data_IF_583541497587
#
_entry.id   IF_583541497587
#
_cell.length_a   1.000
_cell.length_b   1.000
_cell.length_c   1.000
_cell.angle_alpha   90.00
_cell.angle_beta   90.00
_cell.angle_gamma   90.00
#
_symmetry.space_group_name_H-M   'P 1'
#
loop_
_entity.id
_entity.type
_entity.pdbx_description
1 polymer ?
#
# COMPACT_ATOMS: atom_id res chain seq x y z
N UNK A 1 -3.76 -2.45 -21.80
CA UNK A 1 -3.45 -1.69 -20.56
C UNK A 1 -2.27 -0.75 -20.82
N UNK A 2 -2.50 0.54 -20.64
CA UNK A 2 -1.50 1.56 -21.04
C UNK A 2 -1.37 2.73 -20.09
N UNK A 3 -0.17 3.32 -20.07
CA UNK A 3 0.18 4.39 -19.14
C UNK A 3 -0.82 5.54 -19.19
N UNK A 4 -1.15 6.09 -18.02
CA UNK A 4 -1.97 7.29 -17.93
C UNK A 4 -1.42 8.17 -16.82
N UNK A 5 -1.47 9.50 -17.02
CA UNK A 5 -1.08 10.43 -15.99
C UNK A 5 -1.48 11.84 -16.35
N UNK A 6 -1.74 12.66 -15.33
CA UNK A 6 -2.01 14.09 -15.52
C UNK A 6 -1.34 14.96 -14.47
N UNK A 7 -1.05 16.21 -14.86
CA UNK A 7 -0.60 17.26 -13.95
C UNK A 7 -1.76 18.19 -13.73
N UNK A 8 -2.23 18.25 -12.48
CA UNK A 8 -3.29 19.18 -12.07
C UNK A 8 -2.66 20.39 -11.39
N UNK A 9 -2.83 21.56 -12.03
CA UNK A 9 -2.40 22.85 -11.49
C UNK A 9 -3.44 23.42 -10.52
N UNK A 10 -2.96 24.29 -9.62
CA UNK A 10 -3.77 24.84 -8.54
C UNK A 10 -4.86 25.75 -9.08
N UNK A 11 -6.10 25.50 -8.65
CA UNK A 11 -7.26 26.23 -9.11
C UNK A 11 -7.65 25.99 -10.55
N UNK A 12 -7.08 24.94 -11.16
CA UNK A 12 -7.40 24.54 -12.53
C UNK A 12 -7.83 23.06 -12.56
N UNK A 13 -9.07 22.75 -12.11
CA UNK A 13 -9.54 21.36 -12.06
C UNK A 13 -9.60 20.68 -13.43
N UNK A 14 -9.07 19.47 -13.53
CA UNK A 14 -8.99 18.73 -14.78
C UNK A 14 -10.12 17.72 -14.83
N UNK A 15 -10.86 17.74 -15.94
CA UNK A 15 -11.90 16.78 -16.22
C UNK A 15 -11.34 15.69 -17.10
N UNK A 16 -11.43 14.44 -16.64
CA UNK A 16 -10.98 13.26 -17.34
C UNK A 16 -12.23 12.51 -17.78
N UNK A 17 -12.22 12.02 -19.04
CA UNK A 17 -13.38 11.34 -19.60
C UNK A 17 -12.97 10.01 -20.24
N UNK A 18 -13.16 8.86 -19.56
CA UNK A 18 -12.90 7.57 -20.18
C UNK A 18 -13.79 7.35 -21.41
N UNK A 19 -13.23 6.88 -22.52
CA UNK A 19 -14.08 6.46 -23.66
C UNK A 19 -14.89 5.24 -23.22
N UNK A 20 -16.10 5.11 -23.77
CA UNK A 20 -17.04 4.11 -23.27
C UNK A 20 -16.43 2.71 -23.45
N UNK A 21 -16.34 1.96 -22.35
CA UNK A 21 -15.72 0.65 -22.31
C UNK A 21 -14.32 0.61 -21.71
N UNK A 22 -13.76 1.79 -21.46
CA UNK A 22 -12.44 1.91 -20.81
C UNK A 22 -12.55 2.42 -19.38
N UNK A 23 -11.69 1.87 -18.50
CA UNK A 23 -11.51 2.30 -17.13
C UNK A 23 -10.21 3.09 -17.03
N UNK A 24 -10.24 4.16 -16.23
CA UNK A 24 -9.03 4.83 -15.78
C UNK A 24 -8.76 4.43 -14.34
N UNK A 25 -7.65 3.72 -14.13
CA UNK A 25 -7.14 3.37 -12.82
C UNK A 25 -6.11 4.40 -12.40
N UNK A 26 -6.38 5.06 -11.27
CA UNK A 26 -5.44 5.96 -10.59
C UNK A 26 -4.73 5.21 -9.47
N UNK A 27 -3.40 5.20 -9.56
CA UNK A 27 -2.52 4.46 -8.68
C UNK A 27 -1.86 5.34 -7.64
N UNK A 28 -1.77 6.64 -7.91
CA UNK A 28 -1.12 7.55 -6.97
C UNK A 28 -1.28 9.03 -7.26
N UNK A 29 -1.04 9.82 -6.21
CA UNK A 29 -1.11 11.27 -6.26
C UNK A 29 0.13 11.76 -5.55
N UNK A 30 0.86 12.66 -6.20
CA UNK A 30 2.15 13.14 -5.74
C UNK A 30 2.25 14.66 -5.95
N UNK A 31 2.75 15.36 -4.93
CA UNK A 31 3.04 16.79 -5.02
C UNK A 31 4.23 17.03 -5.95
N UNK A 32 4.19 18.14 -6.69
CA UNK A 32 5.32 18.63 -7.45
C UNK A 32 6.31 19.32 -6.49
N UNK A 33 7.34 19.99 -7.01
CA UNK A 33 8.25 20.64 -6.06
C UNK A 33 7.79 22.06 -5.79
N UNK A 34 7.68 22.43 -4.50
CA UNK A 34 7.65 23.85 -4.09
C UNK A 34 8.86 24.20 -3.19
N UNK A 35 9.36 25.43 -3.34
CA UNK A 35 10.28 26.12 -2.41
C UNK A 35 10.89 25.22 -1.33
N UNK A 38 5.91 27.37 4.56
CA UNK A 38 6.50 26.13 3.99
C UNK A 38 5.53 24.97 4.19
N UNK A 39 5.33 24.55 5.44
CA UNK A 39 4.40 23.45 5.74
C UNK A 39 3.00 23.77 5.25
N UNK A 40 2.46 22.96 4.33
CA UNK A 40 1.14 23.29 3.73
C UNK A 40 0.33 22.01 3.44
N UNK A 41 -0.85 21.89 4.06
CA UNK A 41 -1.75 20.77 3.75
C UNK A 41 -2.50 20.98 2.44
N UNK A 42 -2.70 19.88 1.71
CA UNK A 42 -3.27 19.89 0.37
C UNK A 42 -4.34 18.81 0.21
N UNK A 43 -5.62 19.12 0.52
CA UNK A 43 -6.73 18.23 0.19
C UNK A 43 -6.89 17.97 -1.32
N UNK A 44 -7.10 16.70 -1.67
CA UNK A 44 -7.35 16.26 -3.02
C UNK A 44 -8.83 15.98 -3.18
N UNK A 45 -9.46 16.64 -4.16
CA UNK A 45 -10.88 16.50 -4.42
C UNK A 45 -11.15 15.82 -5.74
N UNK A 46 -12.22 15.02 -5.75
CA UNK A 46 -12.76 14.46 -6.97
C UNK A 46 -14.27 14.70 -7.04
N UNK A 47 -14.76 14.97 -8.24
CA UNK A 47 -16.18 15.05 -8.53
C UNK A 47 -16.50 13.91 -9.50
N UNK A 48 -17.48 13.09 -9.13
CA UNK A 48 -17.98 12.01 -9.98
C UNK A 48 -19.50 11.98 -9.85
N UNK A 49 -20.18 12.20 -10.98
CA UNK A 49 -21.59 12.45 -11.02
C UNK A 49 -21.94 13.54 -10.03
N UNK A 50 -22.99 13.28 -9.25
CA UNK A 50 -23.45 14.16 -8.21
C UNK A 50 -22.63 14.14 -6.91
N UNK A 51 -21.52 13.40 -6.90
CA UNK A 51 -20.70 13.25 -5.69
C UNK A 51 -19.44 14.08 -5.76
N UNK A 52 -19.15 14.76 -4.65
CA UNK A 52 -17.90 15.48 -4.44
C UNK A 52 -17.24 14.89 -3.23
N UNK A 53 -16.10 14.22 -3.44
CA UNK A 53 -15.43 13.44 -2.41
C UNK A 53 -13.98 13.90 -2.25
N UNK A 54 -13.40 13.55 -1.09
CA UNK A 54 -12.03 13.85 -0.76
C UNK A 54 -11.23 12.56 -0.82
N UNK A 55 -10.20 12.54 -1.68
CA UNK A 55 -9.36 11.37 -1.92
C UNK A 55 -8.22 11.23 -0.93
N UNK A 56 -7.89 12.34 -0.25
CA UNK A 56 -6.80 12.35 0.69
C UNK A 56 -6.28 13.75 0.89
N UNK A 57 -5.35 13.89 1.83
CA UNK A 57 -4.69 15.15 2.11
C UNK A 57 -3.20 14.90 2.09
N UNK A 58 -2.49 15.60 1.19
CA UNK A 58 -1.04 15.52 1.13
C UNK A 58 -0.48 16.62 2.02
N UNK A 59 0.80 16.49 2.35
CA UNK A 59 1.48 17.43 3.22
C UNK A 59 2.90 17.61 2.69
N UNK A 60 3.32 18.88 2.59
CA UNK A 60 4.61 19.21 1.99
C UNK A 60 5.80 18.52 2.67
N UNK A 61 5.95 18.69 3.98
CA UNK A 61 7.06 18.10 4.70
C UNK A 61 6.94 16.57 4.91
N UNK A 62 5.75 16.08 5.31
CA UNK A 62 5.55 14.70 5.74
C UNK A 62 4.94 13.73 4.76
N UNK A 63 3.98 14.19 3.95
CA UNK A 63 3.22 13.31 3.08
C UNK A 63 3.23 13.82 1.63
N UNK A 64 4.38 13.74 0.93
CA UNK A 64 4.50 14.28 -0.42
C UNK A 64 3.67 13.52 -1.46
N UNK A 65 3.34 12.26 -1.17
CA UNK A 65 2.51 11.46 -2.06
C UNK A 65 1.64 10.51 -1.27
N UNK A 66 0.64 9.94 -1.95
CA UNK A 66 -0.10 8.80 -1.46
C UNK A 66 -0.34 7.80 -2.57
N UNK A 67 -0.46 6.54 -2.14
CA UNK A 67 -0.71 5.41 -3.01
C UNK A 67 -2.21 5.06 -2.95
N UNK A 68 -2.78 4.65 -4.10
CA UNK A 68 -4.19 4.31 -4.16
C UNK A 68 -4.56 3.29 -5.22
N UNK A 69 -5.76 2.72 -5.08
CA UNK A 69 -6.34 1.76 -6.00
C UNK A 69 -7.73 2.28 -6.38
N UNK A 70 -7.76 3.31 -7.22
CA UNK A 70 -9.01 3.96 -7.61
C UNK A 70 -9.37 3.65 -9.06
N UNK A 71 -10.64 3.28 -9.28
CA UNK A 71 -11.13 2.95 -10.61
C UNK A 71 -12.24 3.92 -11.00
N UNK A 72 -12.12 4.51 -12.20
CA UNK A 72 -13.12 5.41 -12.75
C UNK A 72 -13.64 4.88 -14.09
N UNK A 73 -14.94 4.57 -14.12
CA UNK A 73 -15.64 4.05 -15.28
C UNK A 73 -16.33 5.15 -16.09
N UNK A 74 -16.58 6.30 -15.43
CA UNK A 74 -17.28 7.43 -15.99
C UNK A 74 -16.42 8.70 -15.83
N UNK A 75 -16.90 9.80 -16.41
CA UNK A 75 -16.22 11.09 -16.35
C UNK A 75 -16.00 11.50 -14.90
N UNK A 76 -14.85 12.13 -14.63
CA UNK A 76 -14.54 12.63 -13.28
C UNK A 76 -13.63 13.83 -13.32
N UNK A 77 -13.71 14.68 -12.28
CA UNK A 77 -12.90 15.88 -12.19
C UNK A 77 -12.02 15.87 -10.98
N UNK A 78 -10.71 16.02 -11.19
CA UNK A 78 -9.73 16.09 -10.10
C UNK A 78 -9.34 17.55 -9.87
N UNK A 79 -9.11 17.90 -8.59
CA UNK A 79 -8.82 19.27 -8.20
C UNK A 79 -8.13 19.39 -6.84
N UNK A 80 -7.45 20.52 -6.63
CA UNK A 80 -6.76 20.84 -5.38
C UNK A 80 -6.56 22.35 -5.31
N UNK A 81 -6.09 22.81 -4.15
CA UNK A 81 -6.07 24.23 -3.77
C UNK A 81 -4.75 24.62 -3.15
N UNK A 82 -3.65 24.23 -3.79
CA UNK A 82 -2.32 24.40 -3.20
C UNK A 82 -1.81 25.79 -3.48
N UNK A 83 -1.76 26.16 -4.76
CA UNK A 83 -1.53 27.53 -5.18
C UNK A 83 -0.09 27.72 -5.61
N UNK A 84 0.82 27.15 -4.81
CA UNK A 84 2.26 27.14 -5.10
C UNK A 84 2.73 25.75 -5.57
N UNK A 85 1.99 25.17 -6.53
CA UNK A 85 2.40 23.97 -7.22
C UNK A 85 1.30 23.16 -7.86
N UNK A 86 1.70 22.01 -8.43
CA UNK A 86 0.79 21.03 -9.00
C UNK A 86 0.78 19.70 -8.25
N UNK A 87 -0.29 18.95 -8.48
CA UNK A 87 -0.41 17.58 -8.02
C UNK A 87 -0.51 16.71 -9.26
N UNK A 88 0.38 15.71 -9.34
CA UNK A 88 0.42 14.70 -10.42
C UNK A 88 -0.39 13.47 -10.00
N UNK A 89 -1.33 13.06 -10.84
CA UNK A 89 -2.09 11.83 -10.65
C UNK A 89 -1.65 10.84 -11.73
N UNK A 90 -1.21 9.65 -11.32
CA UNK A 90 -0.64 8.69 -12.26
C UNK A 90 -1.25 7.32 -12.09
N UNK A 91 -1.38 6.60 -13.21
CA UNK A 91 -1.96 5.26 -13.23
C UNK A 91 -1.90 4.64 -14.61
N UNK A 92 -2.97 3.93 -14.99
CA UNK A 92 -3.08 3.26 -16.31
C UNK A 92 -4.55 3.19 -16.74
N UNK A 93 -4.77 3.04 -18.05
CA UNK A 93 -6.06 2.75 -18.65
C UNK A 93 -6.14 1.29 -18.98
N UNK A 94 -7.36 0.74 -18.91
CA UNK A 94 -7.61 -0.66 -19.24
C UNK A 94 -9.09 -0.90 -19.54
N UNK A 95 -9.45 -1.89 -20.38
CA UNK A 95 -10.86 -2.16 -20.68
C UNK A 95 -11.70 -2.65 -19.49
N UNK A 96 -13.02 -2.79 -19.72
CA UNK A 96 -14.06 -3.22 -18.76
C UNK A 96 -14.61 -2.12 -17.81
N UNK B 1 -17.22 -3.29 -13.90
CA UNK B 1 -16.46 -2.70 -12.76
C UNK B 1 -16.63 -1.20 -12.79
N UNK B 2 -17.17 -0.63 -11.70
CA UNK B 2 -17.52 0.79 -11.68
C UNK B 2 -17.24 1.51 -10.37
N UNK B 3 -17.00 2.83 -10.46
CA UNK B 3 -16.69 3.67 -9.33
C UNK B 3 -17.71 3.51 -8.19
N UNK B 4 -17.20 3.49 -6.95
CA UNK B 4 -18.05 3.50 -5.77
C UNK B 4 -17.41 4.39 -4.71
N UNK B 5 -18.24 5.12 -3.97
CA UNK B 5 -17.74 5.93 -2.88
C UNK B 5 -18.86 6.46 -2.03
N UNK B 6 -18.60 6.65 -0.74
CA UNK B 6 -19.56 7.25 0.18
C UNK B 6 -18.89 8.25 1.13
N UNK B 7 -19.67 9.24 1.57
CA UNK B 7 -19.31 10.16 2.63
C UNK B 7 -20.05 9.73 3.88
N UNK B 8 -19.30 9.31 4.90
CA UNK B 8 -19.87 8.98 6.19
C UNK B 8 -19.67 10.15 7.14
N UNK B 9 -20.80 10.75 7.56
CA UNK B 9 -20.83 11.86 8.51
C UNK B 9 -20.78 11.34 9.94
N UNK B 10 -20.32 12.20 10.85
CA UNK B 10 -20.13 11.85 12.25
C UNK B 10 -21.48 11.58 12.94
N UNK B 11 -21.55 10.43 13.63
CA UNK B 11 -22.74 10.00 14.29
C UNK B 11 -23.83 9.51 13.37
N UNK B 12 -23.53 9.37 12.06
CA UNK B 12 -24.45 8.80 11.10
C UNK B 12 -23.80 7.63 10.35
N UNK B 13 -23.67 6.44 11.00
CA UNK B 13 -23.14 5.24 10.34
C UNK B 13 -23.97 4.80 9.11
N UNK B 14 -23.27 4.50 8.01
CA UNK B 14 -23.92 4.16 6.75
C UNK B 14 -23.94 2.66 6.57
N UNK B 15 -25.13 2.12 6.28
CA UNK B 15 -25.29 0.72 5.92
C UNK B 15 -25.31 0.60 4.42
N UNK B 16 -24.38 -0.22 3.90
CA UNK B 16 -24.20 -0.46 2.48
C UNK B 16 -24.67 -1.90 2.22
N UNK B 17 -25.42 -2.06 1.14
CA UNK B 17 -25.98 -3.32 0.71
C UNK B 17 -25.61 -3.56 -0.76
N UNK B 18 -24.62 -4.43 -1.05
CA UNK B 18 -24.22 -4.72 -2.42
C UNK B 18 -25.39 -5.28 -3.24
N UNK B 19 -25.58 -4.73 -4.45
CA UNK B 19 -26.63 -5.15 -5.34
C UNK B 19 -26.39 -6.59 -5.75
N UNK B 20 -27.47 -7.31 -6.03
CA UNK B 20 -27.40 -8.69 -6.42
C UNK B 20 -26.42 -8.91 -7.57
N UNK B 21 -25.42 -9.78 -7.31
CA UNK B 21 -24.37 -10.11 -8.25
C UNK B 21 -23.02 -9.47 -7.92
N UNK B 22 -23.04 -8.40 -7.12
CA UNK B 22 -21.88 -7.53 -7.01
C UNK B 22 -21.19 -7.56 -5.65
N UNK B 23 -19.86 -7.41 -5.71
CA UNK B 23 -18.97 -7.15 -4.59
C UNK B 23 -18.63 -5.67 -4.53
N UNK B 24 -18.57 -5.13 -3.31
CA UNK B 24 -18.05 -3.79 -3.08
C UNK B 24 -16.64 -3.88 -2.53
N UNK B 25 -15.68 -3.39 -3.31
CA UNK B 25 -14.29 -3.30 -2.94
C UNK B 25 -14.05 -1.89 -2.44
N UNK B 26 -13.62 -1.80 -1.16
CA UNK B 26 -13.18 -0.56 -0.55
C UNK B 26 -11.65 -0.48 -0.60
N UNK B 27 -11.17 0.61 -1.22
CA UNK B 27 -9.77 0.84 -1.51
C UNK B 27 -9.14 1.83 -0.56
N UNK B 28 -9.94 2.67 0.08
CA UNK B 28 -9.41 3.67 1.01
C UNK B 28 -10.43 4.41 1.84
N UNK B 29 -9.91 4.99 2.94
CA UNK B 29 -10.66 5.80 3.86
C UNK B 29 -9.85 7.06 4.09
N UNK B 30 -10.50 8.21 3.96
CA UNK B 30 -9.84 9.51 4.01
C UNK B 30 -10.69 10.49 4.82
N UNK B 31 -10.04 11.25 5.71
CA UNK B 31 -10.68 12.35 6.45
C UNK B 31 -11.02 13.48 5.50
N UNK B 32 -12.18 14.13 5.73
CA UNK B 32 -12.54 15.35 5.03
C UNK B 32 -11.84 16.54 5.61
N UNK B 33 -12.32 17.73 5.26
CA UNK B 33 -11.71 19.01 5.67
C UNK B 33 -12.05 19.34 7.11
N UNK B 37 -7.11 24.20 13.66
CA UNK B 37 -7.98 23.02 13.58
C UNK B 37 -7.91 22.18 14.89
N UNK B 38 -7.42 20.93 14.80
CA UNK B 38 -7.23 20.06 15.97
C UNK B 38 -6.42 18.78 15.63
N UNK B 39 -5.60 18.32 16.59
CA UNK B 39 -5.00 16.98 16.61
C UNK B 39 -5.81 15.94 17.41
N UNK B 40 -6.28 14.89 16.71
CA UNK B 40 -7.16 13.89 17.29
C UNK B 40 -7.26 12.60 16.45
N UNK B 41 -7.69 11.52 17.11
CA UNK B 41 -7.75 10.18 16.55
C UNK B 41 -9.16 9.75 16.21
N UNK B 42 -9.29 8.97 15.12
CA UNK B 42 -10.56 8.56 14.53
C UNK B 42 -10.56 7.08 14.19
N UNK B 43 -10.97 6.20 15.13
CA UNK B 43 -11.20 4.80 14.82
C UNK B 43 -12.29 4.56 13.75
N UNK B 44 -12.01 3.69 12.79
CA UNK B 44 -12.91 3.27 11.75
C UNK B 44 -13.49 1.91 12.09
N UNK B 45 -14.83 1.84 12.15
CA UNK B 45 -15.55 0.62 12.49
C UNK B 45 -16.34 0.08 11.32
N UNK B 46 -16.40 -1.24 11.25
CA UNK B 46 -17.30 -1.93 10.33
C UNK B 46 -18.08 -3.01 11.10
N UNK B 47 -19.37 -3.15 10.74
CA UNK B 47 -20.22 -4.23 11.23
C UNK B 47 -20.57 -5.11 10.04
N UNK B 48 -20.29 -6.41 10.14
CA UNK B 48 -20.62 -7.38 9.12
C UNK B 48 -21.03 -8.68 9.79
N UNK B 49 -22.25 -9.13 9.49
CA UNK B 49 -22.86 -10.28 10.14
C UNK B 49 -22.85 -10.01 11.63
N UNK B 50 -22.46 -11.02 12.39
CA UNK B 50 -22.37 -10.93 13.84
C UNK B 50 -21.11 -10.19 14.35
N UNK B 51 -20.29 -9.65 13.43
CA UNK B 51 -18.98 -9.12 13.80
C UNK B 51 -18.96 -7.61 13.76
N UNK B 52 -18.30 -7.03 14.77
CA UNK B 52 -17.92 -5.63 14.80
C UNK B 52 -16.40 -5.56 14.85
N UNK B 53 -15.80 -5.03 13.78
CA UNK B 53 -14.35 -4.99 13.63
C UNK B 53 -13.86 -3.57 13.41
N UNK B 54 -12.56 -3.37 13.68
CA UNK B 54 -11.89 -2.10 13.53
C UNK B 54 -10.98 -2.16 12.32
N UNK B 55 -11.23 -1.27 11.35
CA UNK B 55 -10.50 -1.23 10.08
C UNK B 55 -9.21 -0.42 10.16
N UNK B 56 -9.08 0.42 11.19
CA UNK B 56 -7.92 1.25 11.38
C UNK B 56 -8.26 2.49 12.16
N UNK B 57 -7.25 3.33 12.40
CA UNK B 57 -7.42 4.59 13.09
C UNK B 57 -6.74 5.65 12.28
N UNK B 58 -7.51 6.68 11.89
CA UNK B 58 -6.95 7.85 11.23
C UNK B 58 -6.58 8.88 12.27
N UNK B 59 -5.76 9.85 11.86
CA UNK B 59 -5.27 10.89 12.74
C UNK B 59 -5.18 12.18 11.93
N UNK B 60 -5.70 13.26 12.50
CA UNK B 60 -5.78 14.53 11.78
C UNK B 60 -4.42 15.05 11.30
N UNK B 61 -3.45 15.17 12.20
CA UNK B 61 -2.12 15.67 11.83
C UNK B 61 -1.27 14.66 11.05
N UNK B 62 -1.24 13.39 11.48
CA UNK B 62 -0.30 12.38 10.93
C UNK B 62 -0.86 11.40 9.91
N UNK B 63 -2.10 10.96 10.07
CA UNK B 63 -2.67 9.90 9.24
C UNK B 63 -4.02 10.30 8.65
N UNK B 64 -4.02 11.24 7.69
CA UNK B 64 -5.28 11.75 7.11
C UNK B 64 -6.06 10.71 6.31
N UNK B 65 -5.38 9.68 5.81
CA UNK B 65 -6.01 8.60 5.07
C UNK B 65 -5.29 7.30 5.31
N UNK B 66 -5.96 6.20 4.95
CA UNK B 66 -5.33 4.90 4.84
C UNK B 66 -5.82 4.17 3.60
N UNK B 67 -4.92 3.32 3.10
CA UNK B 67 -5.14 2.50 1.95
C UNK B 67 -5.53 1.08 2.38
N UNK B 68 -6.45 0.46 1.63
CA UNK B 68 -6.91 -0.88 1.96
C UNK B 68 -7.39 -1.71 0.79
N UNK B 69 -7.47 -3.03 1.01
CA UNK B 69 -7.95 -4.01 0.03
C UNK B 69 -9.05 -4.81 0.71
N UNK B 70 -10.22 -4.19 0.85
CA UNK B 70 -11.36 -4.82 1.53
C UNK B 70 -12.45 -5.20 0.55
N UNK B 71 -12.95 -6.42 0.66
CA UNK B 71 -14.03 -6.92 -0.19
C UNK B 71 -15.25 -7.24 0.67
N UNK B 72 -16.41 -6.72 0.26
CA UNK B 72 -17.69 -6.99 0.91
C UNK B 72 -18.68 -7.61 -0.07
N UNK B 73 -19.10 -8.84 0.25
CA UNK B 73 -20.03 -9.61 -0.55
C UNK B 73 -21.46 -9.49 -0.04
N UNK B 74 -21.60 -9.11 1.23
CA UNK B 74 -22.88 -8.99 1.91
C UNK B 74 -23.01 -7.60 2.53
N UNK B 75 -24.17 -7.33 3.14
CA UNK B 75 -24.46 -6.04 3.77
C UNK B 75 -23.40 -5.74 4.84
N UNK B 76 -23.04 -4.46 4.98
CA UNK B 76 -22.11 -4.01 6.01
C UNK B 76 -22.37 -2.57 6.43
N UNK B 77 -21.98 -2.20 7.66
CA UNK B 77 -22.13 -0.84 8.15
C UNK B 77 -20.78 -0.22 8.48
N UNK B 78 -20.50 0.94 7.88
CA UNK B 78 -19.30 1.71 8.15
C UNK B 78 -19.62 2.86 9.09
N UNK B 79 -18.69 3.15 10.00
CA UNK B 79 -18.90 4.17 11.02
C UNK B 79 -17.62 4.72 11.59
N UNK B 80 -17.73 5.94 12.14
CA UNK B 80 -16.61 6.64 12.75
C UNK B 80 -17.11 7.59 13.82
N UNK B 81 -16.15 8.17 14.57
CA UNK B 81 -16.44 8.88 15.81
C UNK B 81 -15.72 10.23 15.88
N UNK B 82 -15.77 10.99 14.78
CA UNK B 82 -14.95 12.17 14.67
C UNK B 82 -15.69 13.36 15.30
N UNK B 83 -16.88 13.65 14.77
CA UNK B 83 -17.72 14.71 15.30
C UNK B 83 -17.53 16.04 14.61
N UNK B 84 -16.27 16.35 14.25
CA UNK B 84 -15.91 17.57 13.54
C UNK B 84 -15.56 17.28 12.06
N UNK B 85 -16.36 16.42 11.41
CA UNK B 85 -16.16 16.13 9.99
C UNK B 85 -16.67 14.80 9.51
N UNK B 86 -16.40 14.49 8.23
CA UNK B 86 -16.73 13.21 7.62
C UNK B 86 -15.51 12.39 7.22
N UNK B 87 -15.75 11.08 7.05
CA UNK B 87 -14.78 10.17 6.49
C UNK B 87 -15.35 9.63 5.21
N UNK B 88 -14.57 9.77 4.12
CA UNK B 88 -14.92 9.28 2.77
C UNK B 88 -14.31 7.89 2.58
N UNK B 89 -15.16 6.92 2.18
CA UNK B 89 -14.71 5.57 1.84
C UNK B 89 -14.88 5.42 0.33
N UNK B 90 -13.81 5.06 -0.37
CA UNK B 90 -13.82 5.05 -1.83
C UNK B 90 -13.27 3.74 -2.35
N UNK B 91 -13.85 3.27 -3.47
CA UNK B 91 -13.42 2.06 -4.13
C UNK B 91 -14.16 1.85 -5.44
N UNK B 92 -14.52 0.59 -5.69
CA UNK B 92 -15.26 0.20 -6.92
C UNK B 92 -16.15 -1.02 -6.62
N UNK B 93 -17.18 -1.20 -7.45
CA UNK B 93 -18.03 -2.37 -7.47
C UNK B 93 -17.57 -3.25 -8.61
N UNK B 94 -17.69 -4.56 -8.42
CA UNK B 94 -17.34 -5.55 -9.44
C UNK B 94 -18.09 -6.86 -9.21
N UNK B 95 -18.41 -7.65 -10.25
CA UNK B 95 -19.17 -8.89 -10.07
C UNK B 95 -18.45 -9.97 -9.23
N UNK C 1 6.21 -13.94 -16.58
CA UNK C 1 6.37 -12.82 -15.61
C UNK C 1 7.71 -12.96 -14.91
N UNK C 2 8.56 -11.94 -15.03
CA UNK C 2 9.95 -12.03 -14.57
C UNK C 2 10.48 -10.77 -13.91
N UNK C 3 11.44 -10.97 -13.00
CA UNK C 3 12.03 -9.88 -12.22
C UNK C 3 12.56 -8.78 -13.12
N UNK C 4 12.34 -7.52 -12.69
CA UNK C 4 12.91 -6.37 -13.35
C UNK C 4 13.38 -5.38 -12.30
N UNK C 5 14.50 -4.72 -12.56
CA UNK C 5 14.98 -3.69 -11.68
C UNK C 5 16.11 -2.91 -12.31
N UNK C 6 16.21 -1.63 -11.95
CA UNK C 6 17.32 -0.78 -12.38
C UNK C 6 17.85 0.09 -11.26
N UNK C 7 19.14 0.45 -11.37
CA UNK C 7 19.78 1.44 -10.54
C UNK C 7 19.91 2.70 -11.37
N UNK C 8 19.23 3.77 -10.93
CA UNK C 8 19.37 5.09 -11.52
C UNK C 8 20.33 5.93 -10.68
N UNK C 9 21.47 6.28 -11.28
CA UNK C 9 22.47 7.15 -10.68
C UNK C 9 22.09 8.64 -10.84
N UNK C 10 22.63 9.48 -9.94
CA UNK C 10 22.27 10.88 -9.88
C UNK C 10 22.80 11.61 -11.14
N UNK C 11 21.92 12.38 -11.78
CA UNK C 11 22.22 13.07 -13.00
C UNK C 11 22.46 12.20 -14.22
N UNK C 12 22.11 10.90 -14.11
CA UNK C 12 22.24 9.95 -15.22
C UNK C 12 20.91 9.27 -15.52
N UNK C 13 19.97 9.97 -16.20
CA UNK C 13 18.64 9.43 -16.48
C UNK C 13 18.65 8.17 -17.34
N UNK C 14 17.90 7.15 -16.93
CA UNK C 14 17.85 5.87 -17.61
C UNK C 14 16.59 5.81 -18.45
N UNK C 15 16.76 5.49 -19.74
CA UNK C 15 15.64 5.26 -20.64
C UNK C 15 15.38 3.77 -20.73
N UNK C 16 14.16 3.37 -20.41
CA UNK C 16 13.71 1.99 -20.45
C UNK C 16 12.74 1.86 -21.61
N UNK C 17 12.89 0.77 -22.38
CA UNK C 17 12.10 0.55 -23.59
C UNK C 17 11.53 -0.87 -23.60
N UNK C 18 10.25 -1.06 -23.25
CA UNK C 18 9.59 -2.34 -23.50
C UNK C 18 9.61 -2.72 -24.99
N UNK C 22 5.41 -6.61 -24.27
CA UNK C 22 5.63 -6.68 -22.83
C UNK C 22 5.42 -5.33 -22.11
N UNK C 23 4.87 -5.42 -20.89
CA UNK C 23 4.68 -4.32 -19.96
C UNK C 23 5.73 -4.38 -18.87
N UNK C 24 6.23 -3.21 -18.47
CA UNK C 24 7.08 -3.10 -17.31
C UNK C 24 6.27 -2.51 -16.16
N UNK C 25 6.08 -3.32 -15.12
CA UNK C 25 5.43 -2.93 -13.90
C UNK C 25 6.51 -2.53 -12.89
N UNK C 26 6.44 -1.28 -12.44
CA UNK C 26 7.26 -0.76 -11.37
C UNK C 26 6.48 -0.80 -10.06
N UNK C 27 7.07 -1.50 -9.08
CA UNK C 27 6.45 -1.77 -7.79
C UNK C 27 7.00 -0.87 -6.69
N UNK C 28 8.20 -0.32 -6.88
CA UNK C 28 8.79 0.53 -5.87
C UNK C 28 10.06 1.29 -6.27
N UNK C 29 10.36 2.31 -5.47
CA UNK C 29 11.52 3.15 -5.63
C UNK C 29 12.13 3.28 -4.26
N UNK C 30 13.44 3.05 -4.18
CA UNK C 30 14.15 2.98 -2.90
C UNK C 30 15.52 3.69 -3.04
N UNK C 31 15.86 4.48 -2.03
CA UNK C 31 17.18 5.12 -1.94
C UNK C 31 18.25 4.07 -1.67
N UNK C 32 19.47 4.33 -2.11
CA UNK C 32 20.59 3.44 -1.79
C UNK C 32 21.28 3.90 -0.52
N UNK C 33 22.62 3.91 -0.49
CA UNK C 33 23.42 4.36 0.68
C UNK C 33 22.66 4.08 1.97
N UNK C 40 17.20 15.20 3.90
CA UNK C 40 17.16 15.90 2.62
C UNK C 40 16.29 15.17 1.57
N UNK C 41 15.71 15.94 0.64
CA UNK C 41 14.59 15.49 -0.21
C UNK C 41 15.00 15.21 -1.65
N UNK C 42 14.39 14.19 -2.24
CA UNK C 42 14.77 13.65 -3.55
C UNK C 42 13.54 13.39 -4.42
N UNK C 43 13.12 14.39 -5.23
CA UNK C 43 12.09 14.19 -6.25
C UNK C 43 12.47 13.14 -7.32
N UNK C 44 11.53 12.25 -7.63
CA UNK C 44 11.65 11.25 -8.67
C UNK C 44 10.87 11.68 -9.90
N UNK C 45 11.56 11.79 -11.05
CA UNK C 45 10.96 12.22 -12.31
C UNK C 45 10.87 11.10 -13.34
N UNK C 46 9.76 11.12 -14.10
CA UNK C 46 9.59 10.24 -15.25
C UNK C 46 9.15 11.06 -16.47
N UNK C 47 9.67 10.67 -17.64
CA UNK C 47 9.23 11.20 -18.92
C UNK C 47 8.57 10.07 -19.68
N UNK C 48 7.31 10.29 -20.09
CA UNK C 48 6.56 9.32 -20.87
C UNK C 48 5.63 10.07 -21.80
N UNK C 49 5.76 9.78 -23.09
CA UNK C 49 4.87 10.27 -24.13
C UNK C 49 4.58 11.75 -24.14
N UNK C 50 5.65 12.56 -24.24
CA UNK C 50 5.59 14.02 -24.22
C UNK C 50 5.29 14.65 -22.85
N UNK C 51 5.05 13.82 -21.83
CA UNK C 51 4.81 14.30 -20.47
C UNK C 51 6.04 14.09 -19.59
N UNK C 52 6.32 15.08 -18.75
CA UNK C 52 7.27 14.98 -17.67
C UNK C 52 6.52 15.09 -16.33
N UNK C 53 6.51 14.00 -15.56
CA UNK C 53 5.73 13.89 -14.35
C UNK C 53 6.62 13.55 -13.15
N UNK C 54 6.10 13.81 -11.96
CA UNK C 54 6.79 13.55 -10.71
C UNK C 54 6.12 12.34 -10.04
N UNK C 55 6.90 11.28 -9.80
CA UNK C 55 6.41 10.03 -9.22
C UNK C 55 6.36 10.04 -7.71
N UNK C 56 7.08 10.96 -7.10
CA UNK C 56 7.09 11.10 -5.65
C UNK C 56 8.37 11.76 -5.22
N UNK C 57 8.48 11.96 -3.90
CA UNK C 57 9.64 12.56 -3.29
C UNK C 57 10.06 11.64 -2.16
N UNK C 58 11.30 11.15 -2.23
CA UNK C 58 11.88 10.36 -1.15
C UNK C 58 12.60 11.32 -0.20
N UNK C 59 12.88 10.83 1.00
CA UNK C 59 13.55 11.61 2.02
C UNK C 59 14.49 10.67 2.77
N UNK C 60 15.72 11.14 2.96
CA UNK C 60 16.77 10.30 3.56
C UNK C 60 16.41 9.74 4.93
N UNK C 61 16.04 10.60 5.88
CA UNK C 61 15.73 10.13 7.25
C UNK C 61 14.34 9.46 7.35
N UNK C 62 13.31 10.05 6.72
CA UNK C 62 11.92 9.65 6.91
C UNK C 62 11.27 8.76 5.86
N UNK C 63 11.63 8.97 4.59
CA UNK C 63 10.97 8.26 3.48
C UNK C 63 12.01 7.61 2.57
N UNK C 64 12.70 6.56 3.03
CA UNK C 64 13.78 5.92 2.26
C UNK C 64 13.28 5.22 0.99
N UNK C 65 12.01 4.81 0.98
CA UNK C 65 11.40 4.17 -0.18
C UNK C 65 9.94 4.56 -0.29
N UNK C 66 9.37 4.29 -1.46
CA UNK C 66 7.93 4.33 -1.67
C UNK C 66 7.47 3.14 -2.49
N UNK C 67 6.22 2.77 -2.26
CA UNK C 67 5.56 1.67 -2.92
C UNK C 67 4.65 2.23 -4.03
N UNK C 68 4.57 1.51 -5.16
CA UNK C 68 3.74 1.94 -6.28
C UNK C 68 3.21 0.81 -7.15
N UNK C 69 2.19 1.14 -7.95
CA UNK C 69 1.57 0.23 -8.90
C UNK C 69 1.56 0.94 -10.25
N UNK C 70 2.74 1.01 -10.88
CA UNK C 70 2.92 1.74 -12.13
C UNK C 70 3.14 0.77 -13.30
N UNK C 71 2.42 1.01 -14.39
CA UNK C 71 2.51 0.19 -15.59
C UNK C 71 3.02 1.06 -16.74
N UNK C 72 4.08 0.57 -17.42
CA UNK C 72 4.61 1.21 -18.60
C UNK C 72 4.53 0.25 -19.79
N UNK C 73 3.73 0.67 -20.79
CA UNK C 73 3.50 -0.05 -22.03
C UNK C 73 4.40 0.46 -23.14
N UNK C 74 4.92 1.68 -22.96
CA UNK C 74 5.77 2.37 -23.93
C UNK C 74 7.09 2.77 -23.27
N UNK C 75 8.00 3.33 -24.08
CA UNK C 75 9.29 3.81 -23.61
C UNK C 75 9.07 4.86 -22.54
N UNK C 76 9.98 4.89 -21.54
CA UNK C 76 9.95 5.92 -20.49
C UNK C 76 11.34 6.19 -19.92
N UNK C 77 11.55 7.40 -19.39
CA UNK C 77 12.84 7.78 -18.80
C UNK C 77 12.69 8.12 -17.34
N UNK C 78 13.46 7.46 -16.48
CA UNK C 78 13.49 7.72 -15.04
C UNK C 78 14.71 8.54 -14.68
N UNK C 79 14.57 9.44 -13.69
CA UNK C 79 15.66 10.35 -13.28
C UNK C 79 15.44 10.94 -11.87
N UNK C 80 16.55 11.39 -11.26
CA UNK C 80 16.53 12.08 -9.97
C UNK C 80 17.81 12.92 -9.83
N UNK C 81 17.89 13.72 -8.76
CA UNK C 81 18.94 14.72 -8.57
C UNK C 81 19.49 14.69 -7.15
N UNK C 82 19.86 13.49 -6.68
CA UNK C 82 20.31 13.32 -5.30
C UNK C 82 21.78 13.71 -5.19
N UNK C 83 22.62 13.07 -6.00
CA UNK C 83 24.01 13.45 -6.15
C UNK C 83 24.89 12.54 -5.34
N UNK C 84 24.44 12.26 -4.10
CA UNK C 84 25.16 11.44 -3.14
C UNK C 84 24.52 10.05 -2.99
N UNK C 85 24.15 9.45 -4.14
CA UNK C 85 23.63 8.12 -4.23
C UNK C 85 22.76 7.85 -5.46
N UNK C 86 22.21 6.64 -5.49
CA UNK C 86 21.30 6.18 -6.52
C UNK C 86 19.91 5.89 -5.96
N UNK C 87 18.94 5.82 -6.89
CA UNK C 87 17.61 5.36 -6.60
C UNK C 87 17.38 4.09 -7.41
N UNK C 88 16.99 3.02 -6.72
CA UNK C 88 16.66 1.70 -7.31
C UNK C 88 15.16 1.64 -7.57
N UNK C 89 14.78 1.31 -8.82
CA UNK C 89 13.40 1.08 -9.20
C UNK C 89 13.25 -0.41 -9.47
N UNK C 90 12.29 -1.06 -8.79
CA UNK C 90 12.16 -2.50 -8.86
C UNK C 90 10.73 -2.91 -9.14
N UNK C 91 10.58 -3.99 -9.90
CA UNK C 91 9.28 -4.54 -10.26
C UNK C 91 9.41 -5.82 -11.04
N UNK C 92 8.55 -6.00 -12.05
CA UNK C 92 8.53 -7.20 -12.92
C UNK C 92 8.06 -6.83 -14.32
N UNK C 93 8.41 -7.66 -15.30
CA UNK C 93 7.93 -7.60 -16.66
C UNK C 93 6.89 -8.67 -16.82
N UNK C 94 5.89 -8.37 -17.66
CA UNK C 94 4.84 -9.34 -18.01
C UNK C 94 4.18 -8.96 -19.33
N UNK C 95 3.64 -9.91 -20.13
CA UNK C 95 3.02 -9.58 -21.42
C UNK C 95 1.76 -8.69 -21.31
N UNK D 1 -1.23 -21.77 -5.27
CA UNK D 1 -0.69 -20.57 -4.59
C UNK D 1 -0.60 -20.85 -3.09
N UNK D 2 0.62 -20.77 -2.53
CA UNK D 2 0.82 -21.17 -1.13
C UNK D 2 1.79 -20.31 -0.35
N UNK D 3 1.57 -20.25 0.97
CA UNK D 3 2.35 -19.41 1.87
C UNK D 3 3.85 -19.62 1.70
N UNK D 4 4.61 -18.52 1.76
CA UNK D 4 6.06 -18.57 1.77
C UNK D 4 6.60 -17.54 2.73
N UNK D 5 7.69 -17.87 3.41
CA UNK D 5 8.38 -16.92 4.28
C UNK D 5 9.74 -17.42 4.68
N UNK D 6 10.65 -16.49 4.95
CA UNK D 6 11.98 -16.81 5.50
C UNK D 6 12.41 -15.82 6.57
N UNK D 7 13.25 -16.30 7.50
CA UNK D 7 13.89 -15.47 8.52
C UNK D 7 15.37 -15.33 8.12
N UNK D 8 15.78 -14.12 7.79
CA UNK D 8 17.16 -13.83 7.41
C UNK D 8 17.91 -13.20 8.59
N UNK D 9 18.93 -13.91 9.06
CA UNK D 9 19.84 -13.44 10.10
C UNK D 9 20.95 -12.49 9.56
N UNK D 10 21.46 -11.66 10.49
CA UNK D 10 22.33 -10.54 10.20
C UNK D 10 23.65 -10.96 9.62
N UNK D 11 24.00 -10.36 8.47
CA UNK D 11 25.25 -10.64 7.77
C UNK D 11 25.33 -12.03 7.18
N UNK D 12 24.17 -12.70 7.08
CA UNK D 12 24.11 -14.11 6.67
C UNK D 12 23.12 -14.21 5.51
N UNK D 13 23.55 -13.88 4.28
CA UNK D 13 22.67 -13.84 3.12
C UNK D 13 22.06 -15.21 2.78
N UNK D 14 20.74 -15.22 2.57
CA UNK D 14 19.99 -16.42 2.26
C UNK D 14 19.76 -16.42 0.76
N UNK D 15 20.07 -17.56 0.15
CA UNK D 15 19.83 -17.78 -1.26
C UNK D 15 18.54 -18.56 -1.40
N UNK D 16 17.60 -17.99 -2.17
CA UNK D 16 16.33 -18.60 -2.46
C UNK D 16 16.34 -18.99 -3.94
N UNK D 17 15.86 -20.20 -4.21
CA UNK D 17 15.85 -20.78 -5.54
C UNK D 17 14.44 -21.30 -5.88
N UNK D 18 13.63 -20.56 -6.66
CA UNK D 18 12.32 -21.04 -7.09
C UNK D 18 12.46 -22.33 -7.92
N UNK D 19 11.64 -23.34 -7.60
CA UNK D 19 11.56 -24.56 -8.36
C UNK D 19 11.07 -24.22 -9.77
N UNK D 20 11.50 -25.03 -10.74
CA UNK D 20 11.13 -24.84 -12.13
C UNK D 20 9.60 -24.75 -12.25
N UNK D 21 9.13 -23.65 -12.84
CA UNK D 21 7.72 -23.37 -13.04
C UNK D 21 7.14 -22.33 -12.08
N UNK D 22 7.83 -22.08 -10.97
CA UNK D 22 7.27 -21.33 -9.85
C UNK D 22 7.90 -19.96 -9.66
N UNK D 23 7.05 -18.99 -9.30
CA UNK D 23 7.42 -17.64 -8.92
C UNK D 23 7.33 -17.51 -7.42
N UNK D 24 8.29 -16.79 -6.83
CA UNK D 24 8.21 -16.39 -5.45
C UNK D 24 7.85 -14.91 -5.39
N UNK D 25 6.66 -14.62 -4.86
CA UNK D 25 6.18 -13.27 -4.62
C UNK D 25 6.49 -12.92 -3.18
N UNK D 26 7.28 -11.85 -3.01
CA UNK D 26 7.55 -11.23 -1.72
C UNK D 26 6.64 -10.03 -1.51
N UNK D 27 5.88 -10.10 -0.41
CA UNK D 27 4.86 -9.14 -0.05
C UNK D 27 5.32 -8.16 1.02
N UNK D 28 6.33 -8.54 1.80
CA UNK D 28 6.80 -7.69 2.88
C UNK D 28 8.11 -8.12 3.53
N UNK D 29 8.71 -7.13 4.21
CA UNK D 29 9.92 -7.31 4.99
C UNK D 29 9.68 -6.63 6.31
N UNK D 30 9.95 -7.37 7.40
CA UNK D 30 9.65 -6.93 8.75
C UNK D 30 10.82 -7.27 9.69
N UNK D 31 11.19 -6.31 10.55
CA UNK D 31 12.18 -6.52 11.60
C UNK D 31 11.61 -7.46 12.66
N UNK D 32 12.49 -8.29 13.25
CA UNK D 32 12.16 -9.08 14.41
C UNK D 32 12.11 -8.23 15.69
N UNK D 33 12.11 -8.88 16.84
CA UNK D 33 11.97 -8.25 18.15
C UNK D 33 13.15 -7.38 18.59
N UNK D 35 13.13 -2.88 19.50
CA UNK D 35 12.30 -2.56 20.65
C UNK D 35 12.98 -1.76 21.80
N UNK D 36 14.26 -2.04 22.09
CA UNK D 36 15.09 -1.23 23.00
C UNK D 36 16.43 -0.78 22.40
N UNK D 40 19.82 0.87 13.97
CA UNK D 40 18.78 1.94 13.90
C UNK D 40 18.37 2.12 12.43
N UNK D 41 19.23 1.76 11.50
CA UNK D 41 18.88 1.84 10.05
C UNK D 41 19.31 0.52 9.39
N UNK D 42 18.36 -0.19 8.77
CA UNK D 42 18.66 -1.55 8.22
C UNK D 42 18.48 -1.62 6.69
N UNK D 43 19.44 -1.23 5.80
CA UNK D 43 19.29 -1.50 4.38
C UNK D 43 19.03 -2.99 4.04
N UNK D 44 18.07 -3.24 3.16
CA UNK D 44 17.74 -4.55 2.64
C UNK D 44 18.33 -4.68 1.24
N UNK D 45 19.17 -5.70 1.04
CA UNK D 45 19.82 -5.97 -0.23
C UNK D 45 19.32 -7.24 -0.88
N UNK D 46 19.24 -7.20 -2.22
CA UNK D 46 18.98 -8.38 -3.02
C UNK D 46 20.00 -8.49 -4.15
N UNK D 47 20.33 -9.73 -4.49
CA UNK D 47 21.26 -9.95 -5.62
C UNK D 47 20.58 -10.91 -6.60
N UNK D 48 20.02 -10.37 -7.67
CA UNK D 48 19.46 -11.23 -8.73
C UNK D 48 20.47 -11.16 -9.87
N UNK D 49 20.95 -12.31 -10.34
CA UNK D 49 22.04 -12.27 -11.33
C UNK D 49 23.22 -11.50 -10.75
N UNK D 50 23.61 -10.42 -11.40
CA UNK D 50 24.80 -9.63 -10.96
C UNK D 50 24.32 -8.30 -10.40
N UNK D 51 22.99 -8.11 -10.37
CA UNK D 51 22.45 -6.81 -9.92
C UNK D 51 22.34 -6.82 -8.40
N UNK D 52 23.21 -6.09 -7.71
CA UNK D 52 23.08 -5.95 -6.24
C UNK D 52 22.20 -4.73 -6.01
N UNK D 53 20.91 -4.92 -5.78
CA UNK D 53 19.97 -3.80 -5.67
C UNK D 53 19.51 -3.63 -4.23
N UNK D 54 18.99 -2.48 -3.88
CA UNK D 54 18.49 -2.16 -2.55
C UNK D 54 16.97 -2.15 -2.59
N UNK D 55 16.33 -2.99 -1.77
CA UNK D 55 14.88 -3.11 -1.70
C UNK D 55 14.21 -2.11 -0.79
N UNK D 56 15.00 -1.51 0.11
CA UNK D 56 14.50 -0.53 1.04
C UNK D 56 15.35 -0.47 2.27
N UNK D 57 14.98 0.41 3.19
CA UNK D 57 15.68 0.60 4.45
C UNK D 57 14.65 0.59 5.55
N UNK D 58 14.80 -0.35 6.49
CA UNK D 58 13.97 -0.38 7.68
C UNK D 58 14.62 0.45 8.77
N UNK D 59 13.83 0.82 9.77
CA UNK D 59 14.28 1.65 10.87
C UNK D 59 13.59 1.16 12.13
N UNK D 60 14.38 0.98 13.19
CA UNK D 60 13.86 0.43 14.43
C UNK D 60 12.70 1.23 15.03
N UNK D 61 12.88 2.53 15.24
CA UNK D 61 11.83 3.37 15.83
C UNK D 61 10.65 3.69 14.88
N UNK D 62 10.95 4.04 13.62
CA UNK D 62 9.89 4.52 12.71
C UNK D 62 9.40 3.57 11.65
N UNK D 63 10.26 2.69 11.13
CA UNK D 63 9.91 1.85 9.99
C UNK D 63 10.21 0.37 10.26
N UNK D 64 9.45 -0.28 11.16
CA UNK D 64 9.70 -1.67 11.53
C UNK D 64 9.46 -2.67 10.39
N UNK D 65 8.63 -2.29 9.41
CA UNK D 65 8.36 -3.11 8.26
C UNK D 65 8.12 -2.26 7.04
N UNK D 66 8.18 -2.89 5.87
CA UNK D 66 7.70 -2.31 4.63
C UNK D 66 6.92 -3.34 3.82
N UNK D 67 5.99 -2.80 3.04
CA UNK D 67 5.14 -3.54 2.17
C UNK D 67 5.67 -3.47 0.74
N UNK D 68 5.56 -4.59 0.00
CA UNK D 68 6.06 -4.64 -1.38
C UNK D 68 5.34 -5.62 -2.29
N UNK D 69 5.55 -5.45 -3.59
CA UNK D 69 4.99 -6.29 -4.64
C UNK D 69 6.15 -6.75 -5.52
N UNK D 70 6.93 -7.71 -5.01
CA UNK D 70 8.14 -8.18 -5.71
C UNK D 70 7.95 -9.60 -6.23
N UNK D 71 8.35 -9.83 -7.49
CA UNK D 71 8.27 -11.15 -8.10
C UNK D 71 9.67 -11.64 -8.46
N UNK D 72 9.99 -12.87 -8.06
CA UNK D 72 11.25 -13.52 -8.40
C UNK D 72 10.99 -14.83 -9.17
N UNK D 73 11.47 -14.86 -10.42
CA UNK D 73 11.30 -16.00 -11.31
C UNK D 73 12.52 -16.92 -11.29
N UNK D 74 13.67 -16.36 -10.88
CA UNK D 74 14.95 -17.05 -10.85
C UNK D 74 15.58 -16.93 -9.46
N UNK D 75 16.74 -17.55 -9.27
CA UNK D 75 17.44 -17.55 -8.00
C UNK D 75 17.75 -16.13 -7.57
N UNK D 76 17.69 -15.87 -6.26
CA UNK D 76 18.05 -14.56 -5.69
C UNK D 76 18.58 -14.70 -4.27
N UNK D 77 19.40 -13.73 -3.84
CA UNK D 77 19.96 -13.71 -2.49
C UNK D 77 19.49 -12.47 -1.73
N UNK D 78 18.87 -12.69 -0.56
CA UNK D 78 18.45 -11.60 0.33
C UNK D 78 19.46 -11.45 1.46
N UNK D 79 19.70 -10.21 1.88
CA UNK D 79 20.69 -9.90 2.92
C UNK D 79 20.47 -8.58 3.61
N UNK D 80 21.02 -8.46 4.82
CA UNK D 80 21.01 -7.22 5.60
C UNK D 80 22.16 -7.24 6.60
N UNK D 81 22.36 -6.10 7.27
CA UNK D 81 23.09 -6.02 8.54
C UNK D 81 22.23 -5.36 9.63
N UNK D 83 21.91 -5.44 12.68
CA UNK D 83 23.07 -6.07 13.28
C UNK D 83 22.66 -6.99 14.42
N UNK D 84 21.70 -6.52 15.20
CA UNK D 84 21.23 -7.18 16.42
C UNK D 84 19.81 -7.74 16.21
N UNK D 85 19.64 -8.52 15.14
CA UNK D 85 18.39 -9.26 14.91
C UNK D 85 18.24 -9.87 13.54
N UNK D 86 17.01 -10.32 13.24
CA UNK D 86 16.65 -10.85 11.93
C UNK D 86 15.61 -10.00 11.22
N UNK D 87 15.58 -10.16 9.89
CA UNK D 87 14.55 -9.60 9.05
C UNK D 87 13.79 -10.76 8.42
N UNK D 88 12.47 -10.74 8.59
CA UNK D 88 11.54 -11.74 8.00
C UNK D 88 11.02 -11.22 6.67
N UNK D 89 11.15 -12.03 5.62
CA UNK D 89 10.57 -11.75 4.30
C UNK D 89 9.42 -12.72 4.09
N UNK D 90 8.22 -12.20 3.81
CA UNK D 90 7.04 -13.03 3.74
C UNK D 90 6.25 -12.75 2.47
N UNK D 91 5.63 -13.80 1.93
CA UNK D 91 4.83 -13.72 0.73
C UNK D 91 4.15 -15.05 0.40
N UNK D 92 4.12 -15.37 -0.89
CA UNK D 92 3.53 -16.64 -1.39
C UNK D 92 4.25 -17.10 -2.65
N UNK D 93 4.16 -18.40 -2.95
CA UNK D 93 4.60 -19.00 -4.18
C UNK D 93 3.41 -19.22 -5.07
N UNK D 94 3.62 -19.11 -6.38
CA UNK D 94 2.59 -19.37 -7.38
C UNK D 94 3.21 -19.71 -8.73
N UNK D 95 2.54 -20.52 -9.60
CA UNK D 95 3.09 -20.83 -10.92
C UNK D 95 3.24 -19.63 -11.88
N UNK D 96 3.87 -19.89 -13.03
CA UNK D 96 4.07 -18.91 -14.11
C UNK D 96 3.02 -18.94 -15.26
N UNK E 1 -15.76 -15.27 -3.72
CA UNK E 1 -14.89 -14.38 -2.90
C UNK E 1 -15.74 -13.65 -1.87
N UNK E 2 -15.42 -13.85 -0.59
CA UNK E 2 -16.26 -13.31 0.49
C UNK E 2 -15.50 -12.76 1.68
N UNK E 3 -16.11 -11.79 2.36
CA UNK E 3 -15.50 -11.09 3.49
C UNK E 3 -14.99 -12.07 4.55
N UNK E 4 -13.83 -11.76 5.12
CA UNK E 4 -13.29 -12.52 6.24
C UNK E 4 -12.66 -11.56 7.24
N UNK E 5 -12.79 -11.84 8.53
CA UNK E 5 -12.11 -11.05 9.55
C UNK E 5 -12.17 -11.70 10.89
N UNK E 6 -11.15 -11.49 11.72
CA UNK E 6 -11.10 -12.01 13.09
C UNK E 6 -10.50 -11.04 14.08
N UNK E 7 -10.92 -11.14 15.35
CA UNK E 7 -10.39 -10.33 16.45
C UNK E 7 -9.52 -11.22 17.30
N UNK E 8 -8.22 -10.93 17.32
CA UNK E 8 -7.24 -11.69 18.11
C UNK E 8 -6.93 -10.94 19.41
N UNK E 9 -7.23 -11.59 20.54
CA UNK E 9 -6.94 -10.98 21.87
C UNK E 9 -5.50 -11.31 22.29
N UNK E 10 -5.04 -10.75 23.40
CA UNK E 10 -3.64 -10.97 23.84
C UNK E 10 -3.45 -12.37 24.43
N UNK E 11 -2.38 -13.06 24.06
CA UNK E 11 -2.10 -14.36 24.70
C UNK E 11 -2.24 -15.56 23.80
N UNK E 12 -3.00 -16.55 24.23
CA UNK E 12 -3.13 -17.82 23.48
C UNK E 12 -3.40 -17.54 22.00
N UNK E 13 -2.71 -18.25 21.09
CA UNK E 13 -2.93 -18.07 19.67
C UNK E 13 -4.31 -18.48 19.14
N UNK E 14 -4.82 -17.74 18.15
CA UNK E 14 -6.09 -18.08 17.44
C UNK E 14 -5.77 -18.91 16.19
N UNK E 15 -6.23 -20.16 16.15
CA UNK E 15 -5.95 -21.02 15.04
C UNK E 15 -7.06 -20.88 14.01
N UNK E 16 -6.66 -20.53 12.78
CA UNK E 16 -7.54 -20.43 11.63
C UNK E 16 -7.24 -21.61 10.70
N UNK E 17 -8.29 -22.23 10.16
CA UNK E 17 -8.16 -23.40 9.30
C UNK E 17 -8.97 -23.20 8.01
N UNK E 18 -8.34 -22.84 6.88
CA UNK E 18 -9.04 -22.82 5.60
C UNK E 18 -9.57 -24.21 5.23
N UNK E 19 -10.82 -24.29 4.79
CA UNK E 19 -11.35 -25.55 4.26
C UNK E 19 -10.58 -25.91 2.99
N UNK E 20 -10.41 -27.21 2.74
CA UNK E 20 -9.56 -27.64 1.65
C UNK E 20 -10.09 -27.08 0.33
N UNK E 21 -9.22 -26.37 -0.40
CA UNK E 21 -9.56 -25.71 -1.64
C UNK E 21 -9.75 -24.21 -1.54
N UNK E 22 -9.83 -23.70 -0.30
CA UNK E 22 -10.02 -22.26 -0.06
C UNK E 22 -8.75 -21.61 0.51
N UNK E 23 -8.49 -20.38 0.04
CA UNK E 23 -7.43 -19.50 0.51
C UNK E 23 -8.04 -18.44 1.40
N UNK E 24 -7.35 -18.14 2.50
CA UNK E 24 -7.63 -16.95 3.29
C UNK E 24 -6.58 -15.89 2.97
N UNK E 25 -7.03 -14.79 2.36
CA UNK E 25 -6.22 -13.63 2.07
C UNK E 25 -6.42 -12.64 3.20
N UNK E 26 -5.32 -12.31 3.88
CA UNK E 26 -5.26 -11.25 4.89
C UNK E 26 -4.72 -9.97 4.25
N UNK E 27 -5.54 -8.91 4.36
CA UNK E 27 -5.31 -7.63 3.73
C UNK E 27 -4.78 -6.59 4.71
N UNK E 28 -5.04 -6.80 6.01
CA UNK E 28 -4.58 -5.87 7.02
C UNK E 28 -4.69 -6.34 8.46
N UNK E 29 -3.92 -5.65 9.31
CA UNK E 29 -3.94 -5.85 10.74
C UNK E 29 -4.05 -4.47 11.35
N UNK E 30 -4.99 -4.32 12.29
CA UNK E 30 -5.33 -3.03 12.90
C UNK E 30 -5.53 -3.20 14.42
N UNK E 31 -4.97 -2.29 15.20
CA UNK E 31 -5.16 -2.26 16.65
C UNK E 31 -6.58 -1.88 17.00
N UNK E 32 -7.11 -2.45 18.09
CA UNK E 32 -8.37 -2.02 18.67
C UNK E 32 -8.17 -0.74 19.46
N UNK E 33 -9.23 -0.25 20.10
CA UNK E 33 -9.18 1.04 20.80
C UNK E 33 -8.54 0.90 22.17
N UNK E 34 -7.50 1.70 22.43
CA UNK E 34 -6.88 1.82 23.76
C UNK E 34 -6.95 3.28 24.25
N UNK E 35 -7.19 3.44 25.56
CA UNK E 35 -7.60 4.72 26.17
C UNK E 35 -6.51 5.23 27.12
N UNK E 36 -5.40 4.50 27.13
CA UNK E 36 -4.22 4.74 27.98
C UNK E 36 -2.92 4.51 27.18
N UNK E 37 -2.95 4.91 25.90
CA UNK E 37 -1.85 4.65 24.95
C UNK E 37 -0.50 5.26 25.43
N UNK E 38 0.58 4.52 25.17
CA UNK E 38 1.96 5.00 25.36
C UNK E 38 2.81 4.27 24.35
N UNK E 40 3.03 2.06 23.14
CA UNK E 40 3.36 0.66 23.31
C UNK E 40 3.42 -0.03 21.93
N UNK E 41 4.35 -1.00 21.84
CA UNK E 41 4.65 -1.73 20.61
C UNK E 41 4.12 -3.17 20.67
N UNK E 42 3.64 -3.66 19.51
CA UNK E 42 2.87 -4.91 19.42
C UNK E 42 3.35 -5.74 18.24
N UNK E 43 4.34 -6.64 18.44
CA UNK E 43 4.69 -7.64 17.45
C UNK E 43 3.54 -8.61 17.11
N UNK E 44 3.35 -8.86 15.82
CA UNK E 44 2.37 -9.81 15.30
C UNK E 44 3.07 -11.08 14.88
N UNK E 45 2.66 -12.22 15.46
CA UNK E 45 3.26 -13.52 15.16
C UNK E 45 2.30 -14.43 14.45
N UNK E 46 2.84 -15.23 13.51
CA UNK E 46 2.10 -16.28 12.84
C UNK E 46 2.90 -17.58 12.88
N UNK E 47 2.17 -18.70 13.05
CA UNK E 47 2.71 -20.04 12.89
C UNK E 47 2.01 -20.67 11.71
N UNK E 48 2.79 -21.18 10.74
CA UNK E 48 2.26 -21.86 9.57
C UNK E 48 3.17 -23.05 9.29
N UNK E 49 2.57 -24.25 9.33
CA UNK E 49 3.29 -25.51 9.35
C UNK E 49 4.32 -25.45 10.45
N UNK E 50 5.55 -25.86 10.11
CA UNK E 50 6.67 -25.82 11.04
C UNK E 50 7.33 -24.45 11.19
N UNK E 51 6.76 -23.41 10.57
CA UNK E 51 7.38 -22.08 10.55
C UNK E 51 6.73 -21.09 11.48
N UNK E 52 7.55 -20.32 12.19
CA UNK E 52 7.10 -19.29 13.09
C UNK E 52 7.69 -17.97 12.65
N UNK E 53 6.85 -17.06 12.15
CA UNK E 53 7.28 -15.81 11.55
C UNK E 53 6.65 -14.59 12.21
N UNK E 54 7.26 -13.43 11.98
CA UNK E 54 6.76 -12.15 12.44
C UNK E 54 6.18 -11.38 11.26
N UNK E 55 4.91 -11.02 11.36
CA UNK E 55 4.18 -10.32 10.29
C UNK E 55 4.34 -8.81 10.31
N UNK E 56 4.81 -8.28 11.45
CA UNK E 56 5.01 -6.86 11.59
C UNK E 56 4.93 -6.46 13.04
N UNK E 57 5.15 -5.16 13.31
CA UNK E 57 5.02 -4.59 14.62
C UNK E 57 4.14 -3.36 14.51
N UNK E 58 3.02 -3.35 15.23
CA UNK E 58 2.16 -2.19 15.31
C UNK E 58 2.57 -1.35 16.50
N UNK E 59 2.12 -0.10 16.52
CA UNK E 59 2.51 0.86 17.54
C UNK E 59 1.33 1.78 17.78
N UNK E 60 0.99 2.03 19.04
CA UNK E 60 -0.05 2.99 19.37
C UNK E 60 0.48 4.35 18.88
N UNK E 61 -0.41 5.23 18.44
CA UNK E 61 -0.04 6.60 18.05
C UNK E 61 0.64 6.66 16.66
N UNK E 62 1.67 5.83 16.43
CA UNK E 62 2.41 5.90 15.13
C UNK E 62 2.03 4.89 14.07
N UNK E 63 1.83 3.62 14.48
CA UNK E 63 1.51 2.57 13.53
C UNK E 63 0.27 1.79 13.98
N UNK E 64 -0.93 2.40 13.96
CA UNK E 64 -2.14 1.75 14.46
C UNK E 64 -2.58 0.55 13.60
N UNK E 65 -2.19 0.54 12.33
CA UNK E 65 -2.49 -0.53 11.41
C UNK E 65 -1.37 -0.72 10.42
N UNK E 66 -1.38 -1.87 9.75
CA UNK E 66 -0.57 -2.10 8.57
C UNK E 66 -1.35 -2.82 7.51
N UNK E 67 -0.97 -2.55 6.26
CA UNK E 67 -1.55 -3.12 5.09
C UNK E 67 -0.67 -4.28 4.60
N UNK E 68 -1.31 -5.34 4.10
CA UNK E 68 -0.59 -6.51 3.64
C UNK E 68 -1.29 -7.32 2.56
N UNK E 69 -0.51 -8.17 1.89
CA UNK E 69 -0.97 -9.07 0.86
C UNK E 69 -0.50 -10.47 1.25
N UNK E 70 -1.19 -11.06 2.23
CA UNK E 70 -0.83 -12.37 2.75
C UNK E 70 -1.83 -13.43 2.33
N UNK E 71 -1.32 -14.57 1.86
CA UNK E 71 -2.16 -15.70 1.47
C UNK E 71 -1.87 -16.89 2.39
N UNK E 72 -2.94 -17.49 2.92
CA UNK E 72 -2.86 -18.73 3.70
C UNK E 72 -3.69 -19.83 3.03
N UNK E 73 -2.99 -20.89 2.59
CA UNK E 73 -3.59 -22.05 1.95
C UNK E 73 -3.81 -23.18 2.95
N UNK E 74 -3.07 -23.13 4.07
CA UNK E 74 -3.11 -24.15 5.11
C UNK E 74 -3.42 -23.51 6.47
N UNK E 75 -3.59 -24.35 7.49
CA UNK E 75 -3.91 -23.91 8.83
C UNK E 75 -2.81 -22.98 9.33
N UNK E 76 -3.20 -21.96 10.11
CA UNK E 76 -2.24 -21.01 10.68
C UNK E 76 -2.73 -20.44 12.01
N UNK E 77 -1.78 -20.03 12.85
CA UNK E 77 -2.08 -19.48 14.17
C UNK E 77 -1.56 -18.07 14.27
N UNK E 78 -2.48 -17.14 14.59
CA UNK E 78 -2.13 -15.74 14.80
C UNK E 78 -2.06 -15.45 16.29
N UNK E 79 -1.11 -14.59 16.69
CA UNK E 79 -0.89 -14.25 18.10
C UNK E 79 -0.15 -12.95 18.32
N UNK E 80 -0.35 -12.36 19.50
CA UNK E 80 0.30 -11.12 19.94
C UNK E 80 0.18 -11.04 21.47
N UNK E 81 0.87 -10.07 22.07
CA UNK E 81 1.04 -9.98 23.52
C UNK E 81 0.81 -8.56 24.05
N UNK E 82 -0.28 -7.93 23.61
CA UNK E 82 -0.53 -6.54 23.94
C UNK E 82 -1.13 -6.41 25.36
N UNK E 85 -5.95 -5.34 25.15
CA UNK E 85 -6.26 -4.93 23.79
C UNK E 85 -6.20 -6.06 22.77
N UNK E 86 -6.92 -5.89 21.65
CA UNK E 86 -6.93 -6.84 20.55
C UNK E 86 -6.37 -6.27 19.25
N UNK E 87 -6.00 -7.17 18.34
CA UNK E 87 -5.62 -6.84 16.98
C UNK E 87 -6.61 -7.54 16.07
N UNK E 88 -7.22 -6.77 15.16
CA UNK E 88 -8.17 -7.26 14.13
C UNK E 88 -7.40 -7.55 12.84
N UNK E 89 -7.57 -8.77 12.30
CA UNK E 89 -7.03 -9.15 11.00
C UNK E 89 -8.18 -9.28 10.05
N UNK E 90 -8.11 -8.57 8.92
CA UNK E 90 -9.24 -8.49 7.99
C UNK E 90 -8.78 -8.77 6.57
N UNK E 91 -9.64 -9.45 5.82
CA UNK E 91 -9.39 -9.74 4.42
C UNK E 91 -10.59 -10.39 3.76
N UNK E 92 -10.34 -11.40 2.94
CA UNK E 92 -11.38 -12.16 2.21
C UNK E 92 -10.93 -13.61 1.99
N UNK E 93 -11.91 -14.49 1.78
CA UNK E 93 -11.70 -15.88 1.39
C UNK E 93 -11.98 -15.98 -0.09
N UNK E 94 -11.25 -16.90 -0.75
CA UNK E 94 -11.43 -17.16 -2.17
C UNK E 94 -10.86 -18.53 -2.54
N UNK E 95 -11.39 -19.24 -3.57
CA UNK E 95 -10.85 -20.55 -3.94
C UNK E 95 -9.40 -20.53 -4.44
#
# INVERSE_FOLDING_TARGET
>A
MEFWGIEVKSGKPVTVTPEEGILIHVSQASLGECKNKKGEFVPLHVKVGNQNLVLGTLSTENIPQLFCDLVFDKEFELSHTWGKGSVYFVGYKTPN
>B
MEFWGIEVKSGKPVTVTPEEGILIHVSQASLGECKNKKGEFVPLHVKVGNQNLVLGTLSTENIPQLFCDLVFDKEFELSHTWGKGSVYFVGYKTPN
>C
MEFWGIEVKSGKPVTVTPEEGILIHVSQASLGECKNKKGEFVPLHVKVGNQNLVLGTLSTENIPQLFCDLVFDKEFELSHTWGKGSVYFVGYKTPN
>D
MEFWGIEVKSGKPVTVTPEEGILIHVSQASLGECKNKKGEFVPLHVKVGNQNLVLGTLSTENIPQLFCDLVFDKEFELSHTWGKGSVYFVGYKTPN
>E
MEFWGIEVKSGKPVTVTPEEGILIHVSQASLGECKNKKGEFVPLHVKVGNQNLVLGTLSTENIPQLFCDLVFDKEFELSHTWGKGSVYFVGYKTPN
#
